data_IF_765247356446
#
_entry.id   IF_765247356446
#
_cell.length_a   1.000
_cell.length_b   1.000
_cell.length_c   1.000
_cell.angle_alpha   90.00
_cell.angle_beta   90.00
_cell.angle_gamma   90.00
#
_symmetry.space_group_name_H-M   'P 1'
#
loop_
_entity.id
_entity.type
_entity.pdbx_description
1 polymer ?
#
# COMPACT_ATOMS: atom_id res chain seq x y z
N UNK A 1 5.86 -11.94 -30.57
CA UNK A 1 4.47 -12.47 -30.01
C UNK A 1 4.50 -12.13 -28.68
N UNK A 2 4.49 -10.90 -27.64
CA UNK A 2 4.98 -10.00 -26.28
C UNK A 2 4.28 -11.09 -25.40
N UNK A 3 5.22 -11.56 -24.84
CA UNK A 3 4.84 -12.30 -23.05
C UNK A 3 4.43 -10.96 -22.61
N UNK A 4 2.81 -11.14 -22.33
CA UNK A 4 2.52 -10.46 -21.09
C UNK A 4 2.68 -11.62 -20.13
N UNK A 5 3.69 -11.33 -19.36
CA UNK A 5 3.59 -12.01 -17.70
C UNK A 5 2.75 -11.32 -17.17
N UNK A 6 1.60 -12.68 -17.11
CA UNK A 6 0.29 -11.85 -15.94
C UNK A 6 0.87 -11.89 -14.74
N UNK A 7 0.89 -10.59 -14.50
CA UNK A 7 1.01 -10.12 -13.23
C UNK A 7 0.12 -10.82 -11.94
N UNK A 8 0.75 -12.14 -11.77
CA UNK A 8 0.48 -13.08 -10.45
C UNK A 8 -1.45 -13.68 -10.94
N UNK A 9 -1.70 -14.96 -10.98
CA UNK A 9 -2.87 -15.19 -10.83
C UNK A 9 -3.76 -15.48 -10.05
N UNK A 10 -3.33 -14.50 -8.91
CA UNK A 10 -4.41 -14.07 -7.53
C UNK A 10 -5.62 -14.02 -7.51
N UNK A 11 -6.33 -14.55 -6.66
CA UNK A 11 -7.61 -13.99 -6.18
C UNK A 11 -7.56 -13.20 -5.31
N UNK A 12 -8.93 -12.03 -5.67
CA UNK A 12 -8.82 -11.10 -4.99
C UNK A 12 -8.49 -11.14 -3.12
N UNK A 13 -8.93 -12.28 -2.80
CA UNK A 13 -8.79 -12.07 -1.61
C UNK A 13 -7.00 -12.66 -1.36
N UNK A 14 -6.57 -12.98 -2.04
CA UNK A 14 -5.18 -13.42 -1.83
C UNK A 14 -4.17 -11.67 -2.34
N UNK A 15 -4.59 -11.06 -3.10
CA UNK A 15 -4.22 -10.00 -3.08
C UNK A 15 -4.74 -8.94 -1.92
N UNK A 16 -5.41 -9.24 -1.47
CA UNK A 16 -5.90 -8.23 -0.33
C UNK A 16 -4.68 -8.71 1.36
N UNK A 17 -4.56 -9.97 1.30
CA UNK A 17 -3.58 -10.65 2.59
C UNK A 17 -2.69 -10.30 2.09
N UNK A 18 -2.00 -10.39 1.03
CA UNK A 18 -0.53 -9.95 0.39
C UNK A 18 -0.22 -8.78 0.28
N UNK A 19 -1.12 -7.88 -0.11
CA UNK A 19 -0.17 -6.29 -0.19
C UNK A 19 0.23 -5.60 0.63
N UNK A 20 0.26 -5.96 2.14
CA UNK A 20 1.58 -5.36 3.07
C UNK A 20 2.85 -5.82 2.93
N UNK A 21 3.17 -6.73 2.44
CA UNK A 21 4.58 -6.89 1.39
C UNK A 21 4.87 -6.57 0.10
N UNK A 22 4.26 -6.16 -0.01
CA UNK A 22 4.25 -5.24 -1.44
C UNK A 22 5.28 -4.09 -1.32
N UNK A 23 4.84 -3.10 0.19
CA UNK A 23 5.65 -2.18 0.66
C UNK A 23 7.08 -2.26 0.46
N UNK A 24 7.61 -3.67 1.05
CA UNK A 24 8.76 -3.40 1.41
C UNK A 24 9.93 -2.77 1.73
N UNK A 25 10.52 -1.71 0.70
CA UNK A 25 11.54 -0.71 1.06
C UNK A 25 10.73 0.96 0.45
N UNK A 26 9.61 0.72 0.04
CA UNK A 26 8.79 2.15 -0.70
C UNK A 26 7.82 2.08 -0.37
N UNK A 27 6.63 1.60 -1.12
CA UNK A 27 5.29 2.26 -0.81
C UNK A 27 4.47 1.14 -1.63
N UNK A 28 3.22 1.07 -1.48
CA UNK A 28 1.89 1.01 -2.17
C UNK A 28 1.18 1.80 -1.83
N UNK A 29 0.55 2.55 -2.69
CA UNK A 29 -0.54 3.28 -3.38
C UNK A 29 -1.58 3.32 -3.92
N UNK A 30 -2.07 3.89 -3.83
CA UNK A 30 -4.17 3.79 -4.19
C UNK A 30 -3.82 3.71 -5.33
N UNK A 31 -2.98 4.16 -6.48
CA UNK A 31 -2.47 3.63 -7.80
C UNK A 31 -2.23 2.85 -7.93
N UNK A 32 -1.07 2.06 -7.31
CA UNK A 32 -1.01 0.25 -7.47
C UNK A 32 -2.69 -0.43 -7.27
N UNK A 33 -3.06 0.30 -6.03
CA UNK A 33 -4.49 -0.83 -5.69
C UNK A 33 -5.80 -0.78 -7.33
N UNK A 34 -5.62 0.34 -7.59
CA UNK A 34 -6.08 0.73 -8.69
C UNK A 34 -5.89 -0.19 -10.38
N UNK A 35 -4.60 -0.50 -10.59
CA UNK A 35 -3.78 -1.40 -11.15
C UNK A 35 -4.47 -2.70 -11.04
N UNK A 36 -4.42 -3.24 -9.77
CA UNK A 36 -4.78 -4.61 -9.42
C UNK A 36 -6.32 -4.97 -9.52
N UNK A 37 -6.66 -3.87 -9.37
CA UNK A 37 -8.41 -4.14 -9.53
C UNK A 37 -8.54 -3.75 -11.18
N UNK A 38 -8.04 -3.42 -11.87
CA UNK A 38 -8.30 -3.19 -13.71
C UNK A 38 -7.59 -4.77 -14.05
N UNK A 39 -6.42 -5.41 -13.41
CA UNK A 39 -6.48 -6.51 -13.63
C UNK A 39 -7.44 -7.74 -13.57
N UNK A 40 -7.83 -7.72 -12.25
CA UNK A 40 -8.98 -8.06 -11.82
C UNK A 40 -10.73 -8.19 -12.75
N UNK A 41 -10.25 -7.08 -13.41
CA UNK A 41 -11.25 -6.42 -14.36
C UNK A 41 -12.76 -6.44 -13.63
N UNK A 42 -12.48 -5.74 -11.74
CA UNK A 42 -13.76 -5.54 -10.70
C UNK A 42 -14.39 -4.63 -11.67
N UNK A 43 -15.92 -4.45 -11.70
CA UNK A 43 -16.76 -3.33 -11.64
C UNK A 43 -16.63 -2.57 -10.64
N UNK A 44 -17.29 -1.07 -10.86
CA UNK A 44 -17.11 0.10 -10.19
C UNK A 44 -17.52 -0.69 -8.17
N UNK A 45 -18.36 -0.68 -7.82
CA UNK A 45 -18.53 -1.00 -6.49
C UNK A 45 -17.81 -2.14 -6.08
N UNK A 46 -17.45 -3.53 -6.53
CA UNK A 46 -16.36 -4.52 -6.43
C UNK A 46 -15.13 -4.01 -6.22
N UNK A 47 -15.01 -3.08 -6.86
CA UNK A 47 -13.49 -1.84 -6.78
C UNK A 47 -12.84 -1.15 -5.75
N UNK A 48 -14.45 -0.32 -5.09
CA UNK A 48 -14.47 -0.39 -4.14
C UNK A 48 -14.66 -0.79 -2.73
N UNK A 49 -14.71 -1.71 -2.76
CA UNK A 49 -14.82 -2.42 -1.54
C UNK A 49 -13.57 -3.68 -1.88
N UNK A 50 -12.86 -3.72 -2.88
CA UNK A 50 -11.69 -4.23 -2.81
C UNK A 50 -10.56 -3.43 -2.51
N UNK A 51 -10.70 -2.35 -2.78
CA UNK A 51 -9.59 -1.15 -2.37
C UNK A 51 -9.59 -0.99 -0.98
N UNK A 52 -11.04 -0.62 -0.47
CA UNK A 52 -10.96 -0.68 0.99
C UNK A 52 -10.66 -1.71 1.76
N UNK A 53 -11.14 -2.72 1.46
CA UNK A 53 -10.44 -4.33 2.19
C UNK A 53 -8.69 -4.12 2.16
N UNK A 54 -7.49 -3.68 0.92
CA UNK A 54 -6.94 -3.76 0.56
C UNK A 54 -6.31 -2.60 1.72
N UNK A 55 -6.63 -1.41 1.92
CA UNK A 55 -6.58 -0.46 2.26
C UNK A 55 -6.76 -0.81 4.31
N UNK A 56 -7.40 -1.57 4.14
CA UNK A 56 -7.87 -1.85 5.92
C UNK A 56 -6.21 -3.28 6.35
N UNK A 57 -5.99 -3.44 5.23
CA UNK A 57 -5.17 -4.43 5.32
C UNK A 57 -3.42 -3.82 5.44
N UNK A 58 -3.11 -3.08 4.96
CA UNK A 58 -1.88 -2.51 4.85
C UNK A 58 -2.47 -1.65 6.70
N UNK A 59 -3.34 -1.03 6.45
CA UNK A 59 -3.57 -0.34 8.16
C UNK A 59 -3.39 -1.48 9.04
N UNK A 60 -3.83 -2.43 9.13
CA UNK A 60 -3.65 -3.37 10.37
C UNK A 60 -2.28 -4.16 10.46
N UNK A 61 -1.76 -4.00 8.96
CA UNK A 61 -0.59 -4.32 9.08
C UNK A 61 0.58 -3.37 9.68
N UNK A 62 0.20 -2.01 10.20
CA UNK A 62 1.03 -0.87 10.73
C UNK A 62 1.63 -0.02 9.68
N UNK A 63 1.15 -0.54 8.54
CA UNK A 63 1.43 0.96 7.57
C UNK A 63 0.21 2.29 7.80
N UNK A 64 1.39 3.44 7.16
CA UNK A 64 0.54 4.67 7.53
C UNK A 64 0.48 5.30 6.24
N UNK A 65 -0.72 6.37 5.84
CA UNK A 65 -0.40 7.38 4.72
C UNK A 65 0.44 8.35 4.94
N UNK A 66 0.92 8.38 4.06
CA UNK A 66 2.72 9.16 3.88
C UNK A 66 2.32 10.34 2.26
N UNK A 67 3.55 11.39 2.70
CA UNK A 67 3.60 12.32 1.19
C UNK A 67 4.65 12.13 0.89
N UNK A 68 5.16 11.88 -0.04
CA UNK A 68 6.57 12.46 -0.83
C UNK A 68 7.64 13.33 -0.37
N UNK A 69 8.76 13.46 0.12
CA UNK A 69 9.33 14.45 0.09
C UNK A 69 10.00 15.22 -0.60
N UNK A 70 9.79 14.62 -2.14
CA UNK A 70 10.50 15.24 -3.44
C UNK A 70 11.90 14.66 -3.28
N UNK A 71 12.68 14.99 -2.57
CA UNK A 71 14.26 14.77 -3.00
C UNK A 71 14.73 14.71 -1.43
N UNK A 72 14.25 14.48 -0.12
CA UNK A 72 14.81 14.67 0.89
C UNK A 72 15.14 13.03 1.62
N UNK A 73 15.95 12.58 2.27
CA UNK A 73 16.30 11.78 2.97
C UNK A 73 15.47 12.13 4.43
N UNK A 74 14.15 11.40 5.20
CA UNK A 74 13.98 10.13 4.51
C UNK A 74 12.63 10.16 3.49
N UNK A 75 12.72 9.29 2.69
CA UNK A 75 11.54 9.38 1.30
C UNK A 75 10.38 9.97 1.57
N UNK A 76 9.75 9.61 2.61
CA UNK A 76 8.36 10.02 3.09
C UNK A 76 8.30 10.75 4.56
N UNK A 77 7.27 10.98 5.07
CA UNK A 77 6.24 11.48 5.74
C UNK A 77 5.22 11.54 6.16
N UNK A 78 4.61 10.88 7.17
CA UNK A 78 3.58 10.69 7.60
C UNK A 78 2.77 11.67 7.23
N UNK A 79 1.42 11.50 6.82
CA UNK A 79 0.55 12.52 6.99
C UNK A 79 -0.79 12.30 7.42
N UNK A 80 -1.43 12.78 8.55
CA UNK A 80 -2.90 12.69 8.89
C UNK A 80 -3.83 13.39 8.33
N UNK A 81 -3.62 13.72 7.10
CA UNK A 81 -4.33 14.57 5.99
C UNK A 81 -6.03 13.36 6.01
N UNK A 82 -5.78 12.67 6.21
CA UNK A 82 -7.00 11.39 5.84
C UNK A 82 -7.64 11.12 7.45
N UNK A 83 -7.25 11.91 8.58
CA UNK A 83 -7.65 11.01 9.97
C UNK A 83 -6.18 10.38 10.60
N UNK A 84 -6.94 9.58 11.76
CA UNK A 84 -5.57 8.93 12.46
C UNK A 84 -6.00 7.83 13.05
N UNK A 85 -7.68 7.57 12.74
CA UNK A 85 -8.07 5.95 12.95
C UNK A 85 -8.34 5.34 11.73
N UNK A 86 -8.24 3.97 11.85
CA UNK A 86 -8.04 3.21 10.78
C UNK A 86 -9.22 3.57 9.91
N UNK A 87 -10.54 3.42 10.56
CA UNK A 87 -11.43 2.90 9.69
C UNK A 87 -11.70 4.74 8.77
N UNK A 88 -11.16 5.36 9.83
CA UNK A 88 -11.46 6.97 9.08
C UNK A 88 -10.52 7.51 8.23
N UNK A 89 -9.79 6.84 7.71
CA UNK A 89 -8.29 6.77 6.88
C UNK A 89 -8.67 6.14 5.86
N UNK A 90 -9.37 5.12 5.99
CA UNK A 90 -10.12 4.18 4.67
C UNK A 90 -10.80 4.92 3.87
N UNK A 91 -12.08 5.60 4.99
CA UNK A 91 -13.49 6.66 4.71
C UNK A 91 -13.17 7.80 3.98
N UNK A 92 -12.09 8.71 4.02
CA UNK A 92 -11.40 9.86 3.66
C UNK A 92 -10.44 9.44 3.04
N UNK A 93 -9.77 8.65 2.59
CA UNK A 93 -8.96 8.28 1.43
C UNK A 93 -10.02 8.07 -0.10
N UNK A 94 -10.93 6.93 0.37
CA UNK A 94 -11.97 6.52 -0.78
C UNK A 94 -12.96 7.92 -0.98
N UNK A 95 -13.16 8.54 -0.26
CA UNK A 95 -14.14 10.01 -0.18
C UNK A 95 -12.98 10.96 -0.92
N UNK A 96 -12.37 10.92 -1.07
CA UNK A 96 -10.98 11.79 -1.72
C UNK A 96 -10.65 11.90 -2.79
N UNK A 97 -10.45 10.32 -3.18
CA UNK A 97 -10.95 10.00 -4.67
C UNK A 97 -11.54 10.09 -5.21
N UNK A 98 -12.88 9.25 -4.81
CA UNK A 98 -14.13 9.82 -5.45
C UNK A 98 -14.70 10.99 -5.73
N UNK A 99 -14.20 12.09 -5.39
CA UNK A 99 -14.15 13.58 -4.87
C UNK A 99 -13.77 14.00 -6.61
N UNK A 100 -12.35 13.52 -7.08
CA UNK A 100 -11.48 13.43 -7.98
C UNK A 100 -12.03 13.39 -9.17
N UNK A 101 -13.60 12.43 -9.10
CA UNK A 101 -14.19 11.79 -10.30
C UNK A 101 -13.71 10.01 -9.82
N UNK A 102 -13.38 9.72 -9.43
CA UNK A 102 -12.67 8.02 -8.91
C UNK A 102 -12.12 7.14 -10.09
N UNK A 103 -11.73 8.23 -10.88
CA UNK A 103 -10.73 7.58 -12.15
C UNK A 103 -9.40 7.35 -12.25
N UNK A 104 -8.77 7.36 -13.12
CA UNK A 104 -7.04 7.21 -13.07
C UNK A 104 -6.50 8.37 -12.62
N UNK A 105 -5.40 7.63 -11.58
CA UNK A 105 -4.60 8.58 -10.32
C UNK A 105 -2.91 8.55 -11.17
N UNK A 106 -2.30 9.57 -10.73
CA UNK A 106 -0.88 9.68 -11.64
C UNK A 106 -0.26 8.64 -10.35
N UNK A 107 1.03 8.36 -10.68
CA UNK A 107 1.72 7.50 -10.10
C UNK A 107 2.08 7.43 -9.27
N UNK A 108 2.17 6.68 -8.19
CA UNK A 108 2.39 6.45 -6.64
C UNK A 108 1.35 7.58 -5.54
N UNK A 109 0.58 8.09 -5.86
CA UNK A 109 -1.06 9.19 -4.95
C UNK A 109 -1.50 7.99 -4.42
N UNK A 110 -1.38 8.60 -3.16
CA UNK A 110 -1.88 7.88 -1.92
C UNK A 110 -1.19 7.21 -1.11
N UNK A 111 0.54 6.84 -1.26
CA UNK A 111 1.28 6.77 -0.77
C UNK A 111 0.92 6.09 0.72
N UNK A 112 0.99 4.78 0.68
CA UNK A 112 1.04 3.86 2.72
C UNK A 112 2.16 3.33 2.16
N UNK A 113 2.96 3.68 3.59
CA UNK A 113 4.37 2.72 4.02
C UNK A 113 4.40 2.76 4.69
N UNK A 114 5.20 1.83 5.76
CA UNK A 114 5.27 1.74 7.21
C UNK A 114 6.23 2.47 8.19
N UNK A 115 5.93 2.67 9.19
CA UNK A 115 7.26 4.12 10.08
C UNK A 115 8.59 4.03 9.87
N UNK A 116 8.91 2.72 9.77
CA UNK A 116 10.43 1.97 9.83
C UNK A 116 10.62 3.05 8.20
N UNK A 117 10.18 2.81 7.62
CA UNK A 117 10.55 3.68 6.27
C UNK A 117 11.04 5.31 6.08
N UNK A 118 10.77 6.08 7.18
CA UNK A 118 10.85 7.39 7.54
C UNK A 118 11.14 7.89 8.66
N UNK A 119 10.77 7.29 9.53
CA UNK A 119 11.18 7.34 11.24
C UNK A 119 12.51 7.38 11.31
N UNK A 120 13.01 5.69 10.88
CA UNK A 120 14.49 5.52 10.90
C UNK A 120 15.45 6.94 10.10
N UNK A 121 16.30 7.13 10.91
CA UNK A 121 17.57 8.11 10.44
C UNK A 121 18.59 7.96 9.91
N UNK A 122 18.87 6.36 10.21
CA UNK A 122 20.14 5.32 9.91
C UNK A 122 19.79 4.63 8.67
N UNK A 123 20.19 4.49 7.77
CA UNK A 123 19.97 3.17 6.92
C UNK A 123 20.17 1.45 7.26
N UNK A 124 21.93 1.89 7.98
CA UNK A 124 21.84 0.13 8.88
C UNK A 124 21.17 -0.30 9.69
N UNK A 125 20.40 0.88 10.68
CA UNK A 125 19.09 0.60 11.32
C UNK A 125 18.03 -0.03 10.99
N UNK A 126 18.08 0.58 9.80
CA UNK A 126 16.32 0.43 8.71
C UNK A 126 16.24 -1.30 8.68
N UNK A 127 17.18 -1.44 7.59
CA UNK A 127 17.30 -2.93 7.39
C UNK A 127 17.06 -4.08 8.29
N UNK A 128 17.70 -3.77 9.28
CA UNK A 128 17.31 -4.75 10.82
C UNK A 128 16.14 -5.16 10.77
N UNK A 129 15.12 -4.06 11.29
CA UNK A 129 13.93 -3.77 11.61
C UNK A 129 13.48 -3.89 10.70
N UNK A 130 13.67 -3.96 8.75
CA UNK A 130 12.53 -4.45 8.69
C UNK A 130 12.30 -5.92 8.06
N UNK A 131 13.72 -6.73 8.05
CA UNK A 131 13.55 -8.07 8.15
C UNK A 131 13.16 -8.91 9.53
N UNK A 132 12.86 -7.98 10.41
CA UNK A 132 12.35 -8.84 11.53
C UNK A 132 11.22 -8.51 11.51
N UNK A 133 10.58 -7.47 11.02
CA UNK A 133 8.80 -7.13 10.75
C UNK A 133 8.42 -8.19 9.29
N UNK A 134 9.28 -8.21 8.77
CA UNK A 134 8.74 -9.08 7.58
C UNK A 134 8.25 -11.04 8.15
N UNK A 135 9.54 -11.07 8.56
CA UNK A 135 9.44 -12.38 9.23
C UNK A 135 8.64 -12.58 10.76
N UNK A 136 7.59 -11.21 11.58
CA UNK A 136 6.64 -11.70 12.41
C UNK A 136 5.46 -11.09 11.25
N UNK A 137 5.06 -10.94 10.76
CA UNK A 137 4.16 -10.46 9.88
C UNK A 137 4.01 -11.55 9.16
N UNK A 138 4.45 -12.54 8.57
CA UNK A 138 4.53 -13.40 7.72
C UNK A 138 6.02 -14.75 8.16
N UNK A 139 5.22 -15.44 9.20
CA UNK A 139 6.00 -16.60 9.35
C UNK A 139 6.07 -17.87 8.89
N UNK A 140 5.40 -17.98 7.73
CA UNK A 140 5.13 -19.05 6.79
C UNK A 140 5.90 -18.74 5.64
N UNK A 141 6.75 -17.94 5.57
CA UNK A 141 7.93 -17.42 4.51
C UNK A 141 8.66 -18.19 4.60
N UNK A 142 9.28 -18.70 3.30
CA UNK A 142 11.04 -19.20 3.49
C UNK A 142 12.01 -17.63 3.23
N UNK A 143 12.70 -18.07 4.45
CA UNK A 143 13.82 -16.56 4.25
C UNK A 143 15.39 -16.80 4.06
N UNK A 144 15.73 -17.89 3.99
CA UNK A 144 16.81 -18.56 3.88
C UNK A 144 17.39 -18.94 2.08
#
# INVERSE_FOLDING_TARGET
MDVVENFHDWTASEWIRRIPLDIEDDRVSLWDLLGIAGGLGLDTATRVEFISHCLRSLLDAGAVPVEPTMWAWPPFRRTDRFGTKRDEIVENVIADWQARGGGDLEWGEYPFTFPENFEIQDNAEWRCVNEARLRRLFPELDWD
#
